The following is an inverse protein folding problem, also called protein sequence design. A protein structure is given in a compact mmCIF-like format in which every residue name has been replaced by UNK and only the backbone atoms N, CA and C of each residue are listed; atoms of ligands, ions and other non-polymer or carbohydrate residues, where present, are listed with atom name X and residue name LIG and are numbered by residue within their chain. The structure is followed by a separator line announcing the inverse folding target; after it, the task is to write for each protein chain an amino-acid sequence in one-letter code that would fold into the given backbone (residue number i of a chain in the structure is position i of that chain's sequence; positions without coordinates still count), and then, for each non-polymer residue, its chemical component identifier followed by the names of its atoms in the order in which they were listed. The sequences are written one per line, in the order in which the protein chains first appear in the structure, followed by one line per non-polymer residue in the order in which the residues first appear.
data_IF_976788182227
#
_entry.id   IF_976788182227
#
_cell.length_a   1.000
_cell.length_b   1.000
_cell.length_c   1.000
_cell.angle_alpha   90.00
_cell.angle_beta   90.00
_cell.angle_gamma   90.00
#
_symmetry.space_group_name_H-M   'P 1'
#
loop_
_entity.id
_entity.type
_entity.pdbx_description
1 polymer ?
#
# COMPACT_ATOMS: atom_id res chain seq x y z
N UNK A 1 -11.76 15.15 -12.97
CA UNK A 1 -12.01 15.45 -11.49
C UNK A 1 -11.54 14.82 -10.40
N UNK A 2 -10.74 14.89 -9.72
CA UNK A 2 -10.50 13.48 -9.07
C UNK A 2 -11.12 13.63 -7.92
N UNK A 3 -11.79 12.80 -7.12
CA UNK A 3 -12.94 12.54 -6.48
C UNK A 3 -12.69 13.13 -4.96
N UNK A 4 -13.61 13.58 -4.03
CA UNK A 4 -13.16 14.19 -2.70
C UNK A 4 -12.32 12.64 -2.07
N UNK A 5 -12.90 11.55 -2.32
CA UNK A 5 -12.28 10.56 -1.67
C UNK A 5 -10.67 10.13 -2.30
N UNK A 6 -10.58 10.66 -3.21
CA UNK A 6 -9.08 10.25 -3.82
C UNK A 6 -8.25 11.35 -3.69
N UNK A 7 -8.74 13.04 -3.07
CA UNK A 7 -8.20 13.81 -2.56
C UNK A 7 -7.30 14.07 -1.11
N UNK A 8 -8.40 13.12 -0.31
CA UNK A 8 -8.23 13.01 1.09
C UNK A 8 -7.48 11.32 0.95
N UNK A 9 -7.13 10.81 0.08
CA UNK A 9 -6.05 9.62 0.32
C UNK A 9 -4.94 10.22 -0.34
N UNK A 10 -5.28 10.94 -1.10
CA UNK A 10 -3.62 11.99 -1.61
C UNK A 10 -2.95 12.49 -0.54
N UNK A 11 -3.55 13.37 0.28
CA UNK A 11 -3.46 14.19 1.52
C UNK A 11 -3.01 13.06 2.57
N UNK A 12 -3.16 12.39 3.01
CA UNK A 12 -3.29 11.20 3.72
C UNK A 12 -1.40 10.19 3.41
N UNK A 13 -1.64 10.14 2.16
CA UNK A 13 0.00 9.55 1.86
C UNK A 13 0.97 10.64 1.92
N UNK A 14 0.47 12.01 1.50
CA UNK A 14 1.75 13.01 2.03
C UNK A 14 1.63 13.29 3.15
N UNK A 15 0.60 13.03 4.31
CA UNK A 15 0.80 13.59 5.61
C UNK A 15 1.67 12.20 6.13
N UNK A 16 1.66 11.09 6.18
CA UNK A 16 2.44 9.55 5.97
C UNK A 16 3.84 9.76 5.09
N UNK A 17 4.11 10.51 4.38
CA UNK A 17 5.21 10.32 3.72
C UNK A 17 6.19 11.31 4.40
N UNK A 18 5.33 12.13 5.30
CA UNK A 18 6.67 13.67 5.73
C UNK A 18 6.63 12.85 7.11
N UNK A 19 5.78 11.95 7.87
CA UNK A 19 6.09 11.34 9.43
C UNK A 19 7.29 10.53 8.78
N UNK A 20 7.45 9.26 7.88
CA UNK A 20 8.30 8.71 7.48
C UNK A 20 9.75 9.37 7.78
N UNK A 21 9.49 9.97 7.12
CA UNK A 21 10.87 11.06 6.62
C UNK A 21 11.61 11.64 8.04
N UNK A 22 10.45 12.24 8.82
CA UNK A 22 10.83 12.31 10.39
C UNK A 22 11.08 11.50 11.39
N UNK A 23 10.06 10.21 11.23
CA UNK A 23 10.77 9.31 11.73
C UNK A 23 12.20 8.50 11.60
N UNK A 24 12.52 8.63 10.04
CA UNK A 24 13.81 8.02 9.77
C UNK A 24 14.93 9.40 10.11
N UNK A 25 14.80 10.39 10.42
CA UNK A 25 15.53 11.45 10.77
C UNK A 25 16.33 11.14 12.33
N UNK A 26 14.76 10.66 12.86
CA UNK A 26 15.06 10.87 14.77
C UNK A 26 15.61 9.20 14.60
N UNK A 27 15.41 8.08 14.38
CA UNK A 27 15.67 6.80 14.28
C UNK A 27 17.22 7.07 13.61
N UNK A 28 18.07 7.78 12.74
CA UNK A 28 19.06 7.99 12.17
C UNK A 28 20.15 8.67 13.63
N UNK A 29 19.30 9.35 14.06
CA UNK A 29 20.02 10.43 15.06
C UNK A 29 20.12 10.14 16.41
N UNK A 30 19.32 9.14 17.15
CA UNK A 30 19.33 8.38 18.34
C UNK A 30 20.42 7.56 18.14
N UNK A 31 20.88 7.68 19.25
CA UNK A 31 21.68 6.22 19.62
C UNK A 31 21.33 5.32 19.99
N UNK A 32 21.16 3.90 18.80
CA UNK A 32 20.28 2.93 19.73
C UNK A 32 21.45 1.68 19.88
N UNK A 33 21.69 1.19 20.98
CA UNK A 33 22.68 0.08 21.42
C UNK A 33 22.63 -0.77 20.72
N UNK A 34 23.83 -1.80 20.14
CA UNK A 34 23.67 -2.44 18.91
C UNK A 34 23.47 -2.67 17.27
N UNK A 35 22.94 -1.26 17.14
CA UNK A 35 22.46 -0.63 15.86
C UNK A 35 23.88 0.65 14.90
N UNK A 36 24.26 -0.07 14.22
CA UNK A 36 25.27 0.55 13.47
C UNK A 36 24.91 1.97 12.45
N UNK A 37 25.40 2.72 12.57
CA UNK A 37 24.73 4.16 11.73
C UNK A 37 24.30 3.53 10.37
N UNK A 38 25.14 2.86 9.61
CA UNK A 38 24.76 1.65 8.23
C UNK A 38 23.32 0.87 8.38
N UNK A 39 23.33 0.14 9.82
CA UNK A 39 22.20 -0.51 9.69
C UNK A 39 20.75 0.24 9.46
N UNK A 40 21.06 2.07 10.66
CA UNK A 40 19.74 2.70 10.86
C UNK A 40 19.53 3.24 9.44
N UNK A 41 20.61 4.00 8.78
CA UNK A 41 20.53 4.04 7.31
C UNK A 41 19.34 2.98 6.16
N UNK A 42 19.86 1.52 6.24
CA UNK A 42 19.31 0.80 5.72
C UNK A 42 17.64 0.87 5.72
N UNK A 43 17.54 0.94 7.45
CA UNK A 43 16.40 0.44 7.90
C UNK A 43 15.30 1.56 7.34
N UNK A 44 15.72 2.65 7.38
CA UNK A 44 14.81 4.66 7.06
C UNK A 44 14.95 4.36 5.52
N UNK A 45 15.78 3.59 4.72
CA UNK A 45 15.84 3.64 3.11
C UNK A 45 14.55 2.53 2.72
N UNK A 46 14.92 1.54 3.64
CA UNK A 46 13.68 0.30 3.60
C UNK A 46 12.21 0.98 3.59
N UNK A 47 12.46 1.41 4.60
CA UNK A 47 10.88 2.53 5.20
C UNK A 47 10.47 3.03 3.92
N UNK A 48 11.65 3.93 3.43
CA UNK A 48 10.66 5.38 2.76
C UNK A 48 10.45 4.48 1.24
N UNK A 49 11.37 3.68 0.95
CA UNK A 49 11.43 3.16 -0.43
C UNK A 49 10.24 1.95 -0.31
N UNK A 50 9.95 1.33 0.52
CA UNK A 50 8.80 0.21 0.64
C UNK A 50 7.61 0.82 0.79
N UNK A 51 7.06 2.14 1.59
CA UNK A 51 6.23 2.47 1.58
C UNK A 51 5.93 3.51 0.47
N UNK A 52 6.60 4.04 -0.35
CA UNK A 52 6.08 4.54 -1.81
C UNK A 52 6.10 3.69 -2.89
N UNK A 53 7.01 2.51 -2.81
CA UNK A 53 7.14 1.60 -3.84
C UNK A 53 5.85 1.02 -3.98
N UNK A 54 5.50 0.04 -2.79
CA UNK A 54 4.15 -0.74 -2.65
C UNK A 54 2.63 -0.35 -2.58
N UNK A 55 2.61 1.43 -2.39
CA UNK A 55 1.45 2.53 -2.74
C UNK A 55 1.32 2.22 -4.04
N UNK A 56 2.47 2.49 -4.98
CA UNK A 56 2.10 2.73 -6.12
C UNK A 56 2.21 0.93 -7.09
N UNK A 57 2.99 0.35 -6.78
CA UNK A 57 2.64 -1.05 -7.30
C UNK A 57 1.33 -1.63 -6.82
N UNK A 58 0.74 -1.79 -5.97
CA UNK A 58 -0.33 -2.05 -5.29
C UNK A 58 -1.88 -1.46 -6.56
N UNK A 59 -1.28 -0.28 -6.33
CA UNK A 59 -2.32 0.96 -7.11
C UNK A 59 -2.47 1.22 -8.38
N UNK A 60 -1.28 0.12 -9.28
CA UNK A 60 -1.31 0.44 -10.69
C UNK A 60 -1.17 -1.05 -11.76
N UNK A 61 -0.37 -2.11 -11.08
CA UNK A 61 -0.07 -3.35 -11.47
C UNK A 61 -1.47 -3.39 -11.75
N UNK A 62 -2.42 -3.90 -10.73
CA UNK A 62 -3.62 -4.56 -11.54
C UNK A 62 -4.21 -3.87 -12.26
N UNK A 63 -4.23 -2.70 -12.11
CA UNK A 63 -5.23 -2.18 -13.12
C UNK A 63 -4.38 -2.42 -14.38
N UNK A 64 -3.24 -2.37 -14.42
CA UNK A 64 -2.74 -2.43 -15.64
C UNK A 64 -2.80 -4.21 -16.43
N UNK A 65 -2.75 -4.91 -15.63
CA UNK A 65 -3.00 -6.40 -15.78
C UNK A 65 -4.44 -6.88 -16.43
N UNK A 66 -5.54 -5.85 -15.60
CA UNK A 66 -7.25 -6.23 -16.05
C UNK A 66 -7.25 -5.54 -17.24
N UNK A 67 -6.74 -4.25 -17.43
CA UNK A 67 -6.51 -3.86 -18.86
C UNK A 67 -5.76 -4.64 -20.17
N UNK A 68 -4.81 -5.76 -19.90
CA UNK A 68 -4.20 -6.34 -20.79
C UNK A 68 -5.11 -7.70 -21.50
N UNK A 69 -6.30 -7.80 -20.63
CA UNK A 69 -7.26 -9.14 -20.69
C UNK A 69 -7.73 -8.12 -21.95
N UNK A 70 -7.56 -8.26 -23.04
CA UNK A 70 -8.68 -8.21 -24.28
C UNK A 70 -8.96 -9.13 -24.51
N UNK A 71 -10.61 -8.89 -25.25
CA UNK A 71 -11.00 -9.78 -26.44
C UNK A 71 -11.95 -10.89 -25.59
N UNK A 72 -12.09 -11.18 -24.43
CA UNK A 72 -13.43 -11.77 -23.24
C UNK A 72 -13.90 -11.62 -22.50
N UNK A 73 -14.76 -10.81 -22.57
CA UNK A 73 -15.75 -9.85 -21.18
C UNK A 73 -15.80 -11.13 -20.12
N UNK A 74 -16.17 -12.35 -20.53
CA UNK A 74 -16.02 -13.12 -19.14
C UNK A 74 -14.74 -13.35 -18.49
N UNK A 75 -13.90 -13.56 -19.11
CA UNK A 75 -12.30 -13.61 -17.86
C UNK A 75 -12.26 -12.33 -17.86
N UNK A 76 -12.42 -10.96 -18.28
CA UNK A 76 -12.13 -9.47 -18.09
C UNK A 76 -13.34 -9.38 -16.50
N UNK A 77 -14.33 -9.63 -16.55
CA UNK A 77 -15.08 -9.58 -15.52
C UNK A 77 -14.76 -10.22 -14.27
N UNK A 78 -14.31 -11.67 -14.48
CA UNK A 78 -13.65 -12.58 -13.43
C UNK A 78 -12.69 -11.74 -12.49
N UNK A 79 -11.05 -11.23 -13.97
CA UNK A 79 -10.00 -10.87 -13.37
C UNK A 79 -10.68 -9.48 -12.38
N UNK A 80 -11.17 -8.77 -12.70
CA UNK A 80 -12.12 -7.48 -12.12
C UNK A 80 -12.43 -7.51 -11.00
N UNK A 81 -13.47 -8.78 -10.75
CA UNK A 81 -13.89 -9.07 -9.24
C UNK A 81 -12.85 -9.92 -8.52
N UNK A 82 -11.52 -10.55 -8.86
CA UNK A 82 -10.76 -10.84 -8.23
C UNK A 82 -9.50 -10.00 -7.48
N UNK A 83 -9.07 -8.69 -8.62
CA UNK A 83 -8.55 -7.95 -8.23
C UNK A 83 -9.67 -6.92 -7.15
N UNK A 84 -10.90 -6.85 -7.21
CA UNK A 84 -11.43 -6.11 -6.39
C UNK A 84 -11.88 -6.82 -5.11
N UNK A 85 -11.61 -8.25 -4.96
CA UNK A 85 -11.81 -8.90 -3.94
C UNK A 85 -10.02 -8.55 -3.04
N UNK A 86 -9.35 -9.00 -3.92
CA UNK A 86 -7.42 -8.60 -3.54
C UNK A 86 -7.60 -7.44 -2.65
N UNK A 87 -8.10 -6.36 -3.44
CA UNK A 87 -8.04 -4.83 -2.81
C UNK A 87 -8.73 -4.74 -1.53
N UNK A 88 -9.42 -5.76 -0.69
CA UNK A 88 -10.50 -5.47 0.20
C UNK A 88 -9.43 -6.60 1.29
N UNK A 89 -8.76 -7.53 0.91
CA UNK A 89 -7.86 -8.71 1.32
C UNK A 89 -6.78 -8.02 1.96
N UNK A 90 -6.34 -7.47 1.26
CA UNK A 90 -4.75 -6.68 1.71
C UNK A 90 -4.48 -5.81 2.51
N UNK A 91 -5.39 -4.57 3.04
CA UNK A 91 -5.44 -4.20 4.32
C UNK A 91 -5.93 -5.35 5.67
N UNK A 92 -6.82 -6.43 5.48
CA UNK A 92 -6.86 -7.29 6.27
C UNK A 92 -5.67 -8.04 6.44
N UNK A 93 -5.41 -8.70 5.52
CA UNK A 93 -3.75 -9.25 5.50
C UNK A 93 -2.64 -8.37 6.44
N UNK A 94 -2.56 -7.26 6.09
CA UNK A 94 -1.50 -5.80 7.00
C UNK A 94 -2.18 -6.27 8.06
N UNK A 95 -3.27 -6.13 8.80
CA UNK A 95 -3.25 -6.01 10.21
C UNK A 95 -2.59 -7.56 10.69
N UNK A 96 -3.61 -8.27 10.40
CA UNK A 96 -3.21 -9.78 10.64
C UNK A 96 -1.48 -9.45 10.69
N UNK A 97 -1.00 -9.25 9.68
CA UNK A 97 0.51 -9.32 9.95
C UNK A 97 0.86 -8.75 10.90
N UNK A 98 0.51 -7.71 10.92
CA UNK A 98 1.03 -6.55 12.33
C UNK A 98 0.85 -6.86 13.39
N UNK A 99 0.05 -7.64 13.89
CA UNK A 99 -0.30 -7.98 15.15
C UNK A 99 0.74 -9.38 15.54
N UNK A 100 1.13 -10.12 14.62
CA UNK A 100 2.49 -10.97 14.37
C UNK A 100 3.39 -10.20 14.53
N UNK A 101 3.96 -9.38 13.53
CA UNK A 101 5.08 -8.62 14.03
C UNK A 101 5.59 -7.61 15.68
N UNK A 102 3.98 -7.26 15.94
CA UNK A 102 4.18 -6.70 16.92
C UNK A 102 4.46 -7.87 18.26
N UNK A 103 3.88 -9.05 18.15
CA UNK A 103 3.80 -10.06 19.43
C UNK A 103 5.52 -10.21 19.57
N UNK A 104 5.82 -10.68 18.23
CA UNK A 104 7.44 -11.08 18.18
C UNK A 104 8.48 -10.71 18.29
N UNK A 105 8.10 -8.96 17.68
CA UNK A 105 9.30 -8.05 18.41
C UNK A 105 9.34 -7.36 19.76
N UNK A 106 7.94 -7.95 20.45
CA UNK A 106 7.94 -7.67 22.13
C UNK A 106 8.37 -9.06 22.99
N UNK A 107 8.17 -10.37 22.15
CA UNK A 107 8.73 -11.31 22.81
C UNK A 107 10.13 -11.41 22.90
N UNK A 108 10.75 -10.97 21.30
CA UNK A 108 12.56 -10.70 21.60
C UNK A 108 12.99 -9.67 21.59
N UNK A 109 12.39 -8.37 21.95
CA UNK A 109 13.30 -7.45 22.40
C UNK A 109 13.82 -6.62 21.01
N UNK A 110 13.07 -6.80 19.71
CA UNK A 110 13.34 -6.38 18.63
C UNK A 110 12.43 -5.07 18.09
N UNK A 111 12.29 -4.34 18.98
CA UNK A 111 11.52 -3.04 18.70
C UNK A 111 12.04 -2.51 17.25
N UNK A 112 13.29 -2.86 16.76
CA UNK A 112 13.38 -2.13 15.47
C UNK A 112 12.90 -2.44 13.98
N UNK A 113 12.47 -3.82 14.04
CA UNK A 113 11.20 -4.49 13.47
C UNK A 113 9.98 -4.25 13.43
N UNK A 114 9.39 -3.00 13.92
CA UNK A 114 8.44 -2.23 14.49
C UNK A 114 8.06 -0.97 13.02
N UNK A 115 9.52 -0.76 12.56
CA UNK A 115 9.78 -0.28 11.70
C UNK A 115 9.27 -0.40 10.28
N UNK A 116 8.88 -1.95 9.80
CA UNK A 116 8.07 -2.25 8.88
C UNK A 116 6.73 -2.05 8.88
N UNK A 117 5.98 -1.51 10.05
CA UNK A 117 5.01 -1.82 9.88
C UNK A 117 4.13 -0.06 9.65
N UNK A 118 5.19 0.96 9.53
CA UNK A 118 4.97 1.94 8.70
C UNK A 118 5.39 1.89 7.01
N UNK A 119 5.90 0.85 6.70
CA UNK A 119 5.51 0.48 5.08
C UNK A 119 4.06 -0.31 4.87
N UNK A 120 3.46 -1.03 6.10
CA UNK A 120 1.82 -1.57 5.69
C UNK A 120 0.98 -0.18 5.43
N UNK A 121 1.32 0.86 6.11
CA UNK A 121 0.72 1.93 6.12
C UNK A 121 0.51 2.10 4.11
N UNK A 122 1.67 2.16 3.42
CA UNK A 122 1.64 2.15 2.12
C UNK A 122 1.06 1.32 1.56
N UNK A 123 1.19 0.23 1.83
CA UNK A 123 0.36 -1.02 1.65
C UNK A 123 -1.13 -1.30 1.03
N UNK A 124 -2.17 -0.87 2.64
CA UNK A 124 -2.94 0.04 2.73
C UNK A 124 -3.46 0.49 1.86
N UNK A 125 -2.75 2.14 1.99
CA UNK A 125 -3.16 3.42 1.13
C UNK A 125 -3.23 2.69 -0.60
N UNK A 126 -2.39 1.81 -0.83
CA UNK A 126 -2.68 1.74 -2.25
C UNK A 126 -3.72 0.63 -2.53
N UNK A 127 -3.47 -0.44 -1.52
CA UNK A 127 -4.87 -0.89 -1.94
C UNK A 127 -6.62 -0.35 -1.67
N UNK A 128 -6.41 0.90 -1.13
CA UNK A 128 -7.49 1.63 -1.18
C UNK A 128 -7.92 2.69 -2.40
N UNK A 129 -6.41 3.09 -2.79
CA UNK A 129 -6.82 3.81 -3.99
C UNK A 129 -6.59 2.47 -5.11
N UNK A 130 -6.60 1.27 -5.56
CA UNK A 130 -6.81 0.48 -6.45
C UNK A 130 -8.13 0.37 -5.99
N UNK A 131 -8.93 -0.31 -5.17
CA UNK A 131 -10.32 -0.31 -5.10
C UNK A 131 -11.04 1.32 -5.57
N UNK A 132 -10.45 2.68 -5.15
CA UNK A 132 -11.36 3.80 -6.25
C UNK A 132 -11.35 3.66 -7.56
N UNK A 133 -9.81 3.10 -8.15
CA UNK A 133 -9.52 2.97 -9.27
C UNK A 133 -10.53 2.06 -10.05
N UNK A 134 -10.45 1.07 -9.55
CA UNK A 134 -11.71 -0.28 -10.06
C UNK A 134 -12.90 -0.10 -9.99
N UNK A 135 -13.58 0.88 -8.79
CA UNK A 135 -15.20 1.59 -9.04
C UNK A 135 -15.08 2.53 -10.28
N UNK A 136 -14.12 3.22 -10.57
CA UNK A 136 -14.03 4.30 -11.85
C UNK A 136 -14.16 3.79 -12.67
N UNK A 137 -13.43 1.83 -13.31
CA UNK A 137 -13.20 1.66 -14.39
C UNK A 137 -14.08 0.67 -14.47
N UNK A 138 -15.02 0.40 -13.63
CA UNK A 138 -16.51 -0.28 -13.43
C UNK A 138 -17.67 0.57 -14.22
N UNK A 139 -17.17 1.45 -13.76
CA UNK A 139 -18.01 3.25 -14.06
C UNK A 139 -18.15 3.06 -16.03
N UNK A 140 -17.11 3.31 -16.36
CA UNK A 140 -16.44 3.86 -17.55
C UNK A 140 -16.93 2.36 -19.01
N UNK A 141 -16.43 1.09 -18.05
CA UNK A 141 -16.57 -0.45 -18.93
C UNK A 141 -17.90 -0.62 -18.63
N UNK A 142 -18.72 -0.72 -18.11
CA UNK A 142 -20.33 -1.36 -18.19
C UNK A 142 -21.14 -0.30 -18.36
N UNK A 143 -21.26 0.78 -18.53
CA UNK A 143 -22.23 2.14 -19.20
C UNK A 143 -22.05 2.26 -20.48
N UNK A 144 -21.13 1.39 -21.15
CA UNK A 144 -21.16 1.74 -22.69
C UNK A 144 -21.73 0.23 -23.38
N UNK A 145 -22.11 -0.42 -22.48
CA UNK A 145 -22.37 -2.22 -23.15
C UNK A 145 -23.97 -1.85 -23.05
N UNK A 146 -24.79 -0.84 -22.66
CA UNK A 146 -26.33 -0.44 -22.54
C UNK A 146 -26.38 0.63 -23.49
N UNK A 147 -25.23 1.32 -24.56
CA UNK A 147 -25.67 2.40 -25.43
C UNK A 147 -25.61 1.78 -26.81
N UNK A 148 -25.41 0.59 -27.09
CA UNK A 148 -25.97 0.20 -28.60
C UNK A 148 -27.12 -0.63 -28.49
#
# INVERSE_FOLDING_TARGET
MKTLTENKLHKLYKLIAYTLIAVSLILILIPIKNLSVQDKFGIALVMNIGFHMFYHLISIVPIKQLNWVKGNSTVQNLAFKAIMVISYFIPIACILASVMIITESFSNQEYYKLTILLVFSGVILGARKLNLKLKDWKKTHYNNVYKT
#
